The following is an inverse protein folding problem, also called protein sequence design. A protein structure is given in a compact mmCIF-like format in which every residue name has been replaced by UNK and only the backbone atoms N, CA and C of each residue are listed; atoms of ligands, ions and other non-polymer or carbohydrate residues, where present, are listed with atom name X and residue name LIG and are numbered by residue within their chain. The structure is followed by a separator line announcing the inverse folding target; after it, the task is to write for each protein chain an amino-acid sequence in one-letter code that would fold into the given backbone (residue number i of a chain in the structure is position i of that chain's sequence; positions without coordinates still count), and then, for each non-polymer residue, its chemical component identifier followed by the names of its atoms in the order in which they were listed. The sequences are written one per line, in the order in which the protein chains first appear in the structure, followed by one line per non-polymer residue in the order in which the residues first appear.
data_IF_153207027587
#
_entry.id   IF_153207027587
#
_cell.length_a   1.000
_cell.length_b   1.000
_cell.length_c   1.000
_cell.angle_alpha   90.00
_cell.angle_beta   90.00
_cell.angle_gamma   90.00
#
_symmetry.space_group_name_H-M   'P 1'
#
loop_
_entity.id
_entity.type
_entity.pdbx_description
1 polymer ?
#
# COMPACT_ATOMS: atom_id res chain seq x y z
N UNK A 1 26.16 14.63 6.60
CA UNK A 1 24.69 15.39 6.97
C UNK A 1 23.75 14.90 6.67
N UNK A 2 22.90 13.50 7.05
CA UNK A 2 22.21 12.72 6.58
C UNK A 2 20.75 13.39 6.38
N UNK A 3 20.52 13.84 5.35
CA UNK A 3 18.61 14.46 5.35
C UNK A 3 17.68 13.87 6.58
N UNK A 4 16.83 14.33 6.86
CA UNK A 4 15.83 13.27 7.61
C UNK A 4 15.17 12.83 6.82
N UNK A 5 14.76 13.26 5.54
CA UNK A 5 14.49 12.49 4.27
C UNK A 5 15.23 11.33 3.72
N UNK A 6 16.19 10.59 4.00
CA UNK A 6 17.07 9.70 3.39
C UNK A 6 16.59 8.28 4.27
N UNK A 7 16.29 8.41 5.87
CA UNK A 7 15.66 7.37 6.49
C UNK A 7 14.50 7.26 6.39
N UNK A 8 13.72 8.66 5.61
CA UNK A 8 12.37 7.86 5.17
C UNK A 8 12.11 7.41 3.22
N UNK A 9 12.94 7.52 3.20
CA UNK A 9 13.12 7.17 1.26
C UNK A 9 13.53 5.75 1.82
N UNK A 10 14.39 5.09 2.61
CA UNK A 10 14.95 3.68 3.00
C UNK A 10 13.10 2.76 3.62
N UNK A 11 12.62 4.01 4.10
CA UNK A 11 11.02 3.65 4.81
C UNK A 11 10.45 3.01 3.82
N UNK A 12 10.37 3.21 2.67
CA UNK A 12 9.06 3.50 1.51
C UNK A 12 8.82 2.14 0.78
N UNK A 13 9.51 1.17 0.98
CA UNK A 13 9.25 -0.33 0.60
C UNK A 13 8.36 -0.90 1.25
N UNK A 14 8.97 -0.67 2.91
CA UNK A 14 8.10 -1.47 3.89
C UNK A 14 7.05 -0.36 4.18
N UNK A 15 6.46 0.58 3.88
CA UNK A 15 5.11 1.50 3.77
C UNK A 15 4.70 0.84 2.74
N UNK A 16 4.94 0.71 2.07
CA UNK A 16 4.13 -0.02 0.49
C UNK A 16 3.72 -1.38 0.50
N UNK A 17 4.73 -2.10 1.58
CA UNK A 17 4.24 -3.21 1.60
C UNK A 17 3.88 -3.75 2.88
N UNK A 18 3.18 -2.29 3.59
CA UNK A 18 2.33 -2.46 5.00
C UNK A 18 3.61 -3.17 5.93
N UNK A 19 4.55 -3.43 6.16
CA UNK A 19 5.04 -3.98 7.21
C UNK A 19 5.80 -3.02 8.81
N UNK A 20 5.61 -1.65 8.16
CA UNK A 20 5.84 -0.53 8.92
C UNK A 20 4.94 -0.77 10.29
N UNK A 21 5.39 -1.13 11.39
CA UNK A 21 4.90 -0.78 12.94
C UNK A 21 3.57 0.86 12.74
N UNK A 22 2.85 0.66 13.43
CA UNK A 22 1.69 1.29 13.29
C UNK A 22 2.29 2.68 13.97
N UNK A 23 2.93 2.46 14.55
CA UNK A 23 3.81 4.06 15.04
C UNK A 23 4.52 4.43 13.93
N UNK A 24 5.47 3.90 13.43
CA UNK A 24 5.87 4.17 12.39
C UNK A 24 5.53 4.50 10.84
N UNK A 25 4.61 4.10 11.00
CA UNK A 25 3.66 4.46 9.52
C UNK A 25 2.84 5.81 9.78
N UNK A 26 2.43 6.25 11.32
CA UNK A 26 2.07 7.11 11.32
C UNK A 26 3.21 8.60 11.42
N UNK A 27 4.53 8.19 11.56
CA UNK A 27 5.11 9.33 11.57
C UNK A 27 5.75 9.48 10.64
N UNK A 28 6.15 8.14 9.85
CA UNK A 28 6.05 8.54 8.10
C UNK A 28 5.10 9.40 7.45
N UNK A 29 3.70 9.19 7.96
CA UNK A 29 2.99 9.51 6.63
C UNK A 29 2.47 10.96 7.25
N UNK A 30 2.82 11.31 8.20
CA UNK A 30 2.83 13.00 9.05
C UNK A 30 4.12 13.49 8.08
N UNK A 31 5.01 13.28 7.62
CA UNK A 31 6.42 13.28 7.21
C UNK A 31 6.08 13.63 5.77
N UNK A 32 5.50 12.27 5.23
CA UNK A 32 5.31 12.82 3.81
C UNK A 32 3.87 13.79 3.56
N UNK A 33 3.22 13.72 4.28
CA UNK A 33 2.61 15.28 4.11
C UNK A 33 2.81 16.64 4.32
N UNK A 34 4.23 16.91 4.69
CA UNK A 34 4.62 18.19 4.61
C UNK A 34 5.99 18.70 3.77
N UNK A 35 6.62 16.90 3.28
CA UNK A 35 7.72 17.20 2.40
C UNK A 35 7.51 16.17 0.99
N UNK A 36 7.60 17.25 0.02
CA UNK A 36 6.84 17.20 -1.30
C UNK A 36 8.13 15.57 -2.20
N UNK A 37 9.10 15.96 -1.65
CA UNK A 37 9.97 14.96 -2.43
C UNK A 37 9.38 13.35 -1.46
N UNK A 38 9.86 13.14 -0.55
CA UNK A 38 9.09 11.85 -0.18
C UNK A 38 7.66 11.22 -1.00
N UNK A 39 6.83 12.58 -0.51
CA UNK A 39 5.41 12.28 -1.67
C UNK A 39 5.69 11.86 -2.87
N UNK A 40 6.66 12.23 -3.82
CA UNK A 40 6.72 12.05 -5.13
C UNK A 40 7.57 10.30 -5.35
N UNK A 41 8.57 10.46 -4.13
CA UNK A 41 8.70 8.74 -4.13
C UNK A 41 7.72 7.91 -3.55
N UNK A 42 7.33 8.10 -2.51
CA UNK A 42 6.26 7.51 -2.42
C UNK A 42 5.46 6.75 -3.45
N UNK A 43 5.19 7.77 -3.95
CA UNK A 43 3.99 7.18 -5.64
C UNK A 43 4.51 6.80 -6.82
N UNK A 44 5.81 6.75 -6.87
CA UNK A 44 6.48 6.50 -7.86
C UNK A 44 7.12 4.82 -7.52
N UNK A 45 6.95 4.42 -6.26
CA UNK A 45 7.34 3.25 -5.50
C UNK A 45 5.45 2.48 -5.75
N UNK A 46 4.84 3.59 -5.04
CA UNK A 46 3.26 2.93 -5.37
C UNK A 46 3.28 2.41 -7.03
N UNK A 47 3.51 2.99 -7.88
CA UNK A 47 3.35 3.05 -9.54
C UNK A 47 4.31 1.77 -10.07
N UNK A 48 5.47 1.44 -9.02
CA UNK A 48 6.10 0.03 -9.35
C UNK A 48 5.38 -1.27 -8.91
N UNK A 49 4.81 -1.27 -7.76
CA UNK A 49 4.14 -1.74 -7.09
C UNK A 49 2.68 -2.64 -8.38
N UNK A 50 2.10 -1.32 -8.78
CA UNK A 50 0.77 -1.65 -9.43
C UNK A 50 1.34 -2.76 -10.69
N UNK A 51 2.67 -1.90 -11.26
CA UNK A 51 3.17 -2.64 -12.34
C UNK A 51 3.71 -4.20 -12.08
N UNK A 52 4.23 -3.63 -10.75
CA UNK A 52 4.26 -5.21 -10.57
C UNK A 52 3.49 -6.42 -10.28
N UNK A 53 2.67 -5.99 -9.61
CA UNK A 53 1.25 -6.80 -9.52
C UNK A 53 0.38 -7.36 -10.69
N UNK A 54 0.64 -6.37 -11.66
CA UNK A 54 -0.01 -6.77 -13.03
C UNK A 54 0.84 -7.78 -13.76
N UNK A 55 1.76 -7.37 -13.53
CA UNK A 55 2.83 -8.94 -14.21
C UNK A 55 3.16 -10.21 -13.18
N UNK A 56 2.43 -10.46 -12.14
CA UNK A 56 2.70 -11.36 -11.19
C UNK A 56 0.98 -12.65 -11.16
N UNK A 57 -0.22 -11.50 -11.72
CA UNK A 57 -1.39 -11.91 -11.37
C UNK A 57 -1.89 -13.13 -13.01
N UNK A 58 -1.01 -13.97 -12.93
CA UNK A 58 -1.39 -14.87 -13.58
C UNK A 58 -2.32 -15.76 -13.59
N UNK A 59 -2.28 -16.19 -12.12
CA UNK A 59 -3.06 -17.48 -11.09
C UNK A 59 -3.85 -16.95 -9.90
N UNK A 60 -5.13 -17.32 -10.25
CA UNK A 60 -6.13 -16.72 -8.94
C UNK A 60 -5.90 -17.57 -7.88
N UNK A 61 -5.88 -17.42 -6.89
CA UNK A 61 -6.23 -18.03 -5.65
C UNK A 61 -6.63 -19.54 -5.37
N UNK A 62 -6.76 -20.35 -5.04
CA UNK A 62 -7.92 -21.31 -5.15
C UNK A 62 -8.41 -20.86 -3.69
N UNK A 63 -9.90 -21.25 -4.72
CA UNK A 63 -11.04 -20.20 -3.75
C UNK A 63 -11.77 -18.71 -3.67
N UNK A 64 -10.79 -18.36 -4.91
CA UNK A 64 -11.10 -17.32 -4.79
C UNK A 64 -12.36 -16.69 -5.70
N UNK A 65 -12.98 -17.62 -6.16
CA UNK A 65 -14.50 -17.95 -6.98
C UNK A 65 -15.34 -17.76 -5.69
N UNK A 66 -15.25 -18.54 -4.49
CA UNK A 66 -15.56 -18.68 -3.02
C UNK A 66 -16.20 -17.49 -2.60
N UNK A 67 -14.68 -16.83 -2.41
CA UNK A 67 -14.31 -15.66 -1.59
C UNK A 67 -15.39 -14.22 -2.64
N UNK A 68 -15.27 -14.31 -3.67
CA UNK A 68 -15.71 -13.32 -4.48
C UNK A 68 -17.23 -13.77 -4.15
N UNK A 69 -18.09 -14.53 -4.60
CA UNK A 69 -19.42 -14.81 -3.87
C UNK A 69 -19.52 -14.66 -2.73
N UNK A 70 -18.96 -14.63 -1.92
CA UNK A 70 -19.19 -13.96 -0.23
C UNK A 70 -19.39 -12.03 -0.29
N UNK A 71 -18.18 -11.45 -1.13
CA UNK A 71 -18.08 -10.05 -0.97
C UNK A 71 -19.71 -9.77 -1.77
N UNK A 72 -19.63 -10.41 -3.34
CA UNK A 72 -21.04 -9.71 -4.10
C UNK A 72 -22.30 -10.04 -2.92
N UNK A 73 -22.57 -11.01 -1.68
CA UNK A 73 -23.78 -11.24 -1.65
C UNK A 73 -23.94 -10.98 -0.46
N UNK A 74 -22.79 -9.96 0.28
CA UNK A 74 -22.82 -9.25 1.14
C UNK A 74 -22.81 -7.83 1.69
N UNK A 75 -22.61 -7.56 0.07
CA UNK A 75 -23.10 -6.17 -0.93
C UNK A 75 -24.92 -5.91 -1.23
N UNK A 76 -25.43 -6.92 -1.14
CA UNK A 76 -26.54 -6.78 -1.14
C UNK A 76 -27.72 -7.01 0.11
N UNK A 77 -27.55 -7.22 1.35
CA UNK A 77 -28.17 -6.79 2.20
C UNK A 77 -28.81 -5.40 2.46
N UNK A 78 -30.17 -4.92 2.44
CA UNK A 78 -30.84 -3.82 2.44
C UNK A 78 -29.95 -3.19 3.98
N UNK A 79 -29.40 -2.29 4.46
CA UNK A 79 -30.01 -1.29 5.35
C UNK A 79 -30.93 -1.08 6.24
N UNK A 80 -31.60 -1.48 7.34
CA UNK A 80 -32.64 -2.25 7.75
C UNK A 80 -32.29 -0.74 8.76
#
# INVERSE_FOLDING_TARGET
MTSPCDAWLESIPDRVAGHLAPAAARAFDAHVADCDGCREALQDWRCWQATALEAVSETAPPGAELALARVLAAGDEPVQ
#
